data_IF_824721628317
#
_entry.id   IF_824721628317
#
_cell.length_a   1.000
_cell.length_b   1.000
_cell.length_c   1.000
_cell.angle_alpha   90.00
_cell.angle_beta   90.00
_cell.angle_gamma   90.00
#
_symmetry.space_group_name_H-M   'P 1'
#
loop_
_entity.id
_entity.type
_entity.pdbx_description
1 polymer ?
#
# COMPACT_ATOMS: atom_id res chain seq x y z
N UNK A 1 26.82 -54.99 -15.58
CA UNK A 1 26.40 -54.53 -16.57
C UNK A 1 24.99 -53.79 -16.62
N UNK A 2 25.11 -52.58 -16.98
CA UNK A 2 23.69 -51.78 -17.34
C UNK A 2 23.49 -51.77 -18.80
N UNK A 3 22.35 -51.96 -19.43
CA UNK A 3 22.31 -50.94 -20.58
C UNK A 3 20.42 -50.05 -20.26
N UNK A 4 21.08 -49.10 -20.50
CA UNK A 4 19.32 -48.34 -20.35
C UNK A 4 18.96 -48.12 -22.05
N UNK A 5 17.94 -47.61 -22.54
CA UNK A 5 17.06 -47.08 -23.69
C UNK A 5 16.72 -46.08 -23.39
N UNK A 6 16.31 -45.38 -24.79
CA UNK A 6 16.84 -44.18 -25.13
C UNK A 6 15.92 -43.07 -25.10
N UNK A 7 16.85 -41.52 -25.22
CA UNK A 7 16.37 -40.84 -25.40
C UNK A 7 16.09 -40.74 -27.03
N UNK A 8 14.89 -40.60 -27.47
CA UNK A 8 14.39 -39.81 -29.14
C UNK A 8 14.55 -38.13 -29.19
N UNK A 9 15.57 -38.02 -30.12
CA UNK A 9 16.28 -37.11 -30.09
C UNK A 9 15.90 -37.43 -32.09
N UNK A 10 15.09 -36.19 -32.33
CA UNK A 10 14.69 -36.17 -34.25
C UNK A 10 15.88 -35.16 -34.91
N UNK A 11 16.48 -35.48 -35.39
CA UNK A 11 17.35 -34.44 -36.57
C UNK A 11 16.27 -34.06 -37.21
N UNK A 12 16.81 -33.08 -38.10
CA UNK A 12 18.18 -31.95 -38.35
C UNK A 12 17.43 -31.09 -39.88
N UNK A 13 18.61 -30.33 -40.27
CA UNK A 13 18.95 -30.08 -41.34
C UNK A 13 18.31 -28.85 -42.25
N UNK A 14 18.12 -28.19 -42.93
CA UNK A 14 19.87 -27.45 -43.68
C UNK A 14 19.38 -25.75 -44.24
N UNK A 15 21.17 -25.39 -44.63
CA UNK A 15 21.49 -24.12 -45.09
C UNK A 15 20.49 -24.03 -46.23
N UNK A 16 20.10 -23.06 -46.83
CA UNK A 16 20.66 -21.97 -47.12
C UNK A 16 20.64 -20.81 -48.40
N UNK A 17 21.36 -19.26 -48.20
CA UNK A 17 21.85 -18.88 -49.35
C UNK A 17 20.86 -17.48 -50.15
N UNK A 18 21.18 -16.64 -50.10
CA UNK A 18 21.57 -15.92 -50.85
C UNK A 18 19.96 -14.58 -51.60
N UNK A 19 20.28 -13.37 -51.33
CA UNK A 19 20.72 -11.74 -52.17
C UNK A 19 19.70 -11.53 -53.27
N UNK A 20 19.30 -10.90 -54.17
CA UNK A 20 19.25 -10.25 -54.98
C UNK A 20 18.59 -8.41 -54.62
N UNK A 21 19.61 -7.38 -54.52
CA UNK A 21 19.43 -6.18 -54.76
C UNK A 21 18.18 -5.41 -55.36
N UNK A 22 17.52 -4.48 -55.77
CA UNK A 22 17.51 -3.53 -56.83
C UNK A 22 16.64 -2.33 -55.79
N UNK A 23 17.07 -1.54 -56.15
CA UNK A 23 17.20 0.36 -55.92
C UNK A 23 16.26 0.82 -57.09
N UNK A 24 15.69 1.69 -56.96
CA UNK A 24 15.38 3.22 -57.34
C UNK A 24 14.42 4.22 -56.34
N UNK A 25 14.71 5.30 -56.38
CA UNK A 25 14.31 6.54 -55.44
C UNK A 25 13.48 7.21 -56.50
N UNK A 26 12.63 8.33 -55.92
CA UNK A 26 12.95 9.89 -55.93
C UNK A 26 11.63 10.58 -55.36
N UNK A 27 12.38 11.42 -54.45
CA UNK A 27 11.29 12.64 -54.05
C UNK A 27 10.26 12.80 -53.51
N UNK A 28 9.80 13.61 -52.23
CA UNK A 28 10.78 14.94 -51.76
C UNK A 28 9.07 15.24 -50.84
N UNK A 29 9.97 16.39 -50.07
CA UNK A 29 9.14 16.78 -48.97
C UNK A 29 9.25 16.07 -47.59
N UNK A 30 9.82 16.97 -46.30
CA UNK A 30 10.59 18.03 -46.08
C UNK A 30 10.09 18.53 -44.94
N UNK A 31 10.93 18.88 -44.24
CA UNK A 31 10.57 19.42 -42.42
C UNK A 31 12.36 19.34 -42.10
N UNK A 32 12.72 20.64 -41.95
CA UNK A 32 14.28 20.69 -40.82
C UNK A 32 13.58 21.36 -39.42
N UNK A 33 14.32 20.67 -38.36
CA UNK A 33 14.65 21.45 -36.83
C UNK A 33 13.63 21.04 -36.08
N UNK A 34 13.44 20.28 -35.08
CA UNK A 34 14.88 21.14 -33.73
C UNK A 34 14.63 19.79 -32.78
N UNK A 35 16.25 19.70 -32.00
CA UNK A 35 15.85 19.15 -30.63
C UNK A 35 15.25 20.02 -29.76
N UNK A 36 13.82 19.32 -29.45
CA UNK A 36 13.63 19.75 -27.77
C UNK A 36 13.41 18.01 -27.23
N UNK A 37 13.99 17.64 -26.37
CA UNK A 37 13.79 16.80 -25.25
C UNK A 37 12.92 17.85 -23.89
N UNK A 38 11.56 17.41 -23.86
CA UNK A 38 10.98 17.56 -22.95
C UNK A 38 11.01 16.99 -21.55
N UNK A 39 12.51 17.40 -20.83
CA UNK A 39 12.87 16.79 -19.71
C UNK A 39 11.12 16.79 -19.15
N UNK A 40 11.23 15.37 -18.32
CA UNK A 40 9.82 15.23 -16.98
C UNK A 40 8.54 15.29 -17.49
N UNK A 41 7.87 14.50 -18.46
CA UNK A 41 6.88 14.16 -17.59
C UNK A 41 7.13 13.52 -16.20
N UNK A 42 7.30 14.21 -15.06
CA UNK A 42 6.77 14.18 -13.65
C UNK A 42 4.75 13.48 -14.21
N UNK A 43 5.68 12.13 -13.45
CA UNK A 43 3.53 11.81 -13.42
C UNK A 43 3.36 12.07 -12.69
N UNK A 44 2.64 13.00 -12.18
CA UNK A 44 2.07 13.64 -11.55
C UNK A 44 0.45 12.46 -11.39
N UNK A 45 0.07 11.89 -10.41
CA UNK A 45 -0.74 11.57 -9.80
C UNK A 45 -1.92 12.40 -9.94
N UNK A 46 -2.32 12.14 -10.84
CA UNK A 46 -4.19 13.13 -10.98
C UNK A 46 -4.56 12.30 -9.75
N UNK A 47 -4.97 12.96 -8.97
CA UNK A 47 -5.41 12.92 -7.74
C UNK A 47 -6.77 13.26 -8.09
N UNK A 48 -7.25 12.39 -8.98
CA UNK A 48 -8.93 13.30 -9.34
C UNK A 48 -9.72 13.91 -8.27
N UNK A 49 -9.61 15.49 -8.85
CA UNK A 49 -9.80 17.07 -8.11
C UNK A 49 -11.38 16.73 -7.77
N UNK A 50 -11.94 16.15 -7.02
CA UNK A 50 -13.14 15.80 -6.26
C UNK A 50 -12.91 16.70 -5.14
N UNK A 51 -13.57 17.33 -4.62
CA UNK A 51 -13.38 18.44 -3.56
C UNK A 51 -14.37 17.43 -2.33
N UNK A 52 -13.20 17.56 -1.43
CA UNK A 52 -13.33 17.16 -0.04
C UNK A 52 -14.87 16.78 0.82
N UNK A 53 -15.19 16.39 1.14
CA UNK A 53 -16.77 15.85 1.70
C UNK A 53 -16.83 16.55 3.05
N UNK A 54 -17.71 17.42 2.97
CA UNK A 54 -17.90 17.76 4.49
C UNK A 54 -18.27 16.72 5.08
N UNK A 55 -17.86 16.96 6.55
CA UNK A 55 -18.14 16.31 7.62
C UNK A 55 -17.77 16.63 9.15
N UNK A 56 -18.62 16.35 9.84
CA UNK A 56 -18.37 16.54 11.14
C UNK A 56 -17.09 15.85 12.18
N UNK A 57 -16.47 16.67 13.27
CA UNK A 57 -15.40 15.88 12.95
C UNK A 57 -15.67 14.56 14.15
N UNK A 58 -16.57 14.66 15.02
CA UNK A 58 -16.82 13.91 15.86
C UNK A 58 -17.60 12.21 15.13
N UNK A 59 -18.17 12.45 14.24
CA UNK A 59 -18.47 11.77 13.35
C UNK A 59 -17.52 11.29 12.29
N UNK A 60 -16.45 12.00 12.25
CA UNK A 60 -14.96 11.29 11.49
C UNK A 60 -13.87 10.58 12.15
N UNK A 61 -14.34 10.73 13.73
CA UNK A 61 -13.68 10.15 14.39
C UNK A 61 -14.55 8.79 14.91
N UNK A 62 -15.92 8.79 14.60
CA UNK A 62 -16.64 7.73 14.73
C UNK A 62 -16.13 6.44 13.89
N UNK A 63 -16.63 7.26 12.45
CA UNK A 63 -15.52 5.97 10.99
C UNK A 63 -14.77 5.98 11.26
N UNK A 64 -13.35 6.55 11.87
CA UNK A 64 -12.08 5.63 12.23
C UNK A 64 -12.35 4.79 13.17
N UNK A 65 -13.40 4.88 14.18
CA UNK A 65 -13.42 3.68 15.02
C UNK A 65 -13.84 2.80 14.69
N UNK A 66 -15.06 2.74 13.54
CA UNK A 66 -15.35 1.54 13.04
C UNK A 66 -14.35 0.94 12.22
N UNK A 67 -13.47 1.65 11.19
CA UNK A 67 -12.91 0.97 10.22
C UNK A 67 -11.73 0.37 10.98
N UNK A 68 -11.46 1.27 12.51
CA UNK A 68 -10.75 0.23 13.11
C UNK A 68 -10.76 -0.90 13.91
N UNK A 69 -11.68 -1.09 13.95
CA UNK A 69 -12.71 -1.98 15.01
C UNK A 69 -12.46 -3.32 13.84
N UNK A 70 -13.13 -3.10 12.63
CA UNK A 70 -12.79 -3.64 11.28
C UNK A 70 -11.62 -4.64 11.37
N UNK A 71 -10.33 -3.59 11.28
CA UNK A 71 -8.85 -4.32 11.02
C UNK A 71 -9.07 -5.40 12.20
N UNK A 72 -9.03 -4.60 13.69
CA UNK A 72 -8.85 -5.42 14.96
C UNK A 72 -9.52 -6.91 14.48
N UNK A 73 -10.87 -7.23 14.54
CA UNK A 73 -11.60 -8.02 13.89
C UNK A 73 -11.19 -9.26 13.35
N UNK A 74 -10.35 -8.59 11.96
CA UNK A 74 -9.44 -9.75 11.14
C UNK A 74 -8.18 -10.32 11.68
N UNK A 75 -8.05 -9.48 12.79
CA UNK A 75 -6.37 -10.03 13.38
C UNK A 75 -6.67 -11.23 14.15
N UNK A 76 -8.00 -10.74 14.67
CA UNK A 76 -8.89 -11.97 15.60
C UNK A 76 -7.68 -12.57 16.77
N UNK A 77 -7.52 -11.70 17.68
CA UNK A 77 -6.54 -12.54 19.08
C UNK A 77 -7.10 -12.32 20.03
N UNK A 78 -7.83 -12.86 20.54
CA UNK A 78 -8.97 -12.65 21.95
C UNK A 78 -7.92 -12.37 23.15
N UNK A 79 -6.84 -13.02 23.26
CA UNK A 79 -6.01 -12.98 24.57
C UNK A 79 -4.90 -11.80 24.65
N UNK A 80 -4.86 -10.68 23.53
CA UNK A 80 -4.22 -9.90 23.43
C UNK A 80 -4.27 -9.01 23.95
N UNK A 81 -3.44 -7.74 24.12
CA UNK A 81 -3.61 -6.73 24.67
C UNK A 81 -3.70 -5.68 23.52
N UNK A 82 -4.08 -4.64 23.71
CA UNK A 82 -4.30 -3.24 23.04
C UNK A 82 -4.14 -2.12 23.89
N UNK A 83 -3.81 -1.26 22.78
CA UNK A 83 -3.36 -0.06 23.20
C UNK A 83 -4.61 0.74 22.97
N UNK A 84 -5.15 1.88 23.94
CA UNK A 84 -6.49 2.25 24.36
C UNK A 84 -6.84 3.84 23.62
N UNK A 85 -5.88 4.66 22.99
CA UNK A 85 -6.18 6.15 22.70
C UNK A 85 -7.17 5.24 21.36
N UNK A 86 -8.04 6.76 21.34
CA UNK A 86 -8.75 6.82 20.17
C UNK A 86 -8.52 7.12 19.08
N UNK A 87 -9.28 7.57 17.83
CA UNK A 87 -8.61 8.31 16.59
C UNK A 87 -8.69 9.92 16.83
N UNK A 88 -7.18 10.12 16.50
CA UNK A 88 -6.94 11.54 16.63
C UNK A 88 -7.46 12.40 15.62
N UNK A 89 -7.29 13.39 15.63
CA UNK A 89 -7.19 14.50 14.23
C UNK A 89 -5.64 15.37 14.06
N UNK A 90 -6.09 15.04 12.61
CA UNK A 90 -4.57 16.15 11.79
C UNK A 90 -5.30 16.89 10.83
N UNK A 91 -4.65 18.38 11.19
CA UNK A 91 -4.91 18.92 9.75
C UNK A 91 -4.33 18.36 8.72
N UNK A 92 -5.04 18.77 7.48
CA UNK A 92 -4.33 18.52 6.52
C UNK A 92 -3.71 19.78 5.40
N UNK A 93 -2.10 18.64 4.84
CA UNK A 93 -1.25 20.29 4.88
C UNK A 93 -2.19 21.29 3.66
N UNK A 94 -2.99 20.91 2.76
CA UNK A 94 -3.87 21.79 2.03
C UNK A 94 -4.51 22.92 2.07
N UNK A 95 -5.31 22.64 3.82
CA UNK A 95 -5.64 23.84 4.23
C UNK A 95 -5.81 23.22 5.34
N UNK A 96 -5.03 23.57 6.37
CA UNK A 96 -5.32 23.37 7.84
C UNK A 96 -6.54 23.89 8.74
N UNK A 97 -6.69 24.90 8.22
CA UNK A 97 -8.01 25.52 8.66
C UNK A 97 -9.25 25.16 8.32
N UNK A 98 -9.10 24.49 7.37
CA UNK A 98 -10.47 23.83 6.87
C UNK A 98 -10.35 22.85 6.72
N UNK A 99 -9.12 21.82 6.34
CA UNK A 99 -9.40 20.62 6.27
C UNK A 99 -8.34 19.73 7.31
N UNK A 100 -8.79 18.23 7.47
CA UNK A 100 -8.58 17.43 8.23
C UNK A 100 -8.60 16.08 8.08
N UNK A 101 -7.95 15.25 8.42
CA UNK A 101 -7.78 13.93 8.58
C UNK A 101 -8.09 13.11 9.51
N UNK A 102 -8.16 12.02 9.87
CA UNK A 102 -8.36 11.11 11.08
C UNK A 102 -7.12 10.40 11.33
N UNK A 103 -6.38 10.31 12.28
CA UNK A 103 -5.54 8.95 12.29
C UNK A 103 -5.59 8.41 13.88
N UNK A 104 -5.32 7.10 13.60
CA UNK A 104 -5.46 5.91 14.96
C UNK A 104 -5.02 5.14 14.96
N UNK A 105 -3.51 5.71 15.02
CA UNK A 105 -2.03 4.41 15.56
C UNK A 105 -2.57 3.42 16.97
N UNK A 106 -2.33 2.15 16.80
CA UNK A 106 -2.85 1.41 18.05
C UNK A 106 -1.50 0.02 17.79
N UNK A 107 -1.53 -0.73 18.32
CA UNK A 107 -1.04 -1.84 18.71
C UNK A 107 -1.89 -3.43 18.95
N UNK A 108 -1.34 -4.39 18.91
CA UNK A 108 -1.65 -5.63 18.86
C UNK A 108 -0.63 -6.55 19.91
N UNK A 109 -0.50 -6.59 21.35
CA UNK A 109 0.42 -6.99 21.76
C UNK A 109 0.46 -8.20 22.79
N UNK A 110 1.63 -8.44 23.75
CA UNK A 110 1.02 -9.63 25.01
C UNK A 110 0.92 -10.55 24.68
N UNK A 111 1.23 -11.45 23.75
CA UNK A 111 0.98 -13.01 23.12
C UNK A 111 2.34 -13.30 22.78
N UNK A 112 2.41 -14.82 22.21
CA UNK A 112 3.45 -15.08 21.45
C UNK A 112 3.59 -14.48 20.35
N UNK A 113 5.14 -14.69 19.37
CA UNK A 113 5.46 -14.02 18.54
C UNK A 113 4.53 -14.57 17.08
N UNK A 114 4.41 -15.81 17.03
CA UNK A 114 3.85 -16.82 16.47
C UNK A 114 2.07 -16.59 16.49
N UNK A 115 1.50 -16.19 17.79
CA UNK A 115 0.48 -15.51 17.49
C UNK A 115 0.09 -14.41 16.56
N UNK A 116 1.16 -13.37 16.90
CA UNK A 116 1.19 -12.14 15.77
C UNK A 116 1.14 -12.48 14.30
N UNK A 117 2.60 -13.32 13.84
CA UNK A 117 2.24 -13.43 12.79
C UNK A 117 0.79 -14.47 12.18
N UNK A 118 0.46 -15.15 13.17
CA UNK A 118 -0.80 -15.37 12.83
C UNK A 118 -1.83 -14.78 12.41
N UNK A 119 -2.25 -13.70 13.26
CA UNK A 119 -3.20 -12.58 13.21
C UNK A 119 -2.69 -11.58 11.97
N UNK A 120 -1.45 -11.21 11.72
CA UNK A 120 -1.07 -10.44 10.83
C UNK A 120 -1.52 -11.00 9.30
N UNK A 121 -1.56 -12.77 9.30
CA UNK A 121 -1.72 -13.35 8.42
C UNK A 121 -3.21 -13.40 7.77
N UNK A 122 -3.91 -13.73 9.00
CA UNK A 122 -5.45 -13.45 8.67
C UNK A 122 -5.85 -12.13 8.09
N UNK A 123 -5.35 -10.99 9.05
CA UNK A 123 -5.47 -9.69 8.66
C UNK A 123 -5.66 -9.90 6.84
N UNK A 124 -3.82 -9.67 6.25
CA UNK A 124 -3.90 -10.10 5.00
C UNK A 124 -4.90 -10.93 4.23
N UNK A 125 -5.17 -11.77 4.54
CA UNK A 125 -5.87 -12.62 3.74
C UNK A 125 -7.74 -12.14 3.58
N UNK A 126 -7.96 -11.66 5.04
CA UNK A 126 -9.37 -10.90 5.29
C UNK A 126 -10.04 -9.82 4.58
N UNK A 127 -8.83 -8.95 4.24
CA UNK A 127 -8.66 -7.55 3.72
C UNK A 127 -9.55 -7.64 2.61
N UNK A 128 -9.16 -8.76 1.43
CA UNK A 128 -10.30 -8.48 0.21
C UNK A 128 -11.53 -8.40 0.26
N UNK A 129 -11.76 -9.36 1.29
CA UNK A 129 -13.23 -10.13 1.60
C UNK A 129 -14.16 -8.70 2.28
N UNK A 130 -13.40 -8.00 2.42
CA UNK A 130 -13.93 -6.25 3.51
C UNK A 130 -13.74 -5.51 2.57
N UNK A 131 -13.40 -4.85 1.00
CA UNK A 131 -13.27 -4.49 -0.11
C UNK A 131 -12.51 -3.52 0.16
N UNK A 132 -11.16 -4.00 0.90
CA UNK A 132 -9.94 -3.58 0.70
C UNK A 132 -8.82 -3.80 -0.34
N UNK A 133 -8.57 -3.11 -0.90
CA UNK A 133 -6.93 -3.25 -2.00
C UNK A 133 -5.52 -3.28 -1.30
N UNK A 134 -5.21 -4.27 -0.89
CA UNK A 134 -3.60 -4.33 -0.85
C UNK A 134 -2.15 -3.97 -2.12
N UNK A 135 -1.79 -2.72 -2.25
CA UNK A 135 -1.46 -2.46 -2.76
C UNK A 135 0.28 -2.65 -2.95
N UNK A 136 0.75 -2.79 -1.48
CA UNK A 136 2.21 -2.76 -1.05
C UNK A 136 2.04 -4.21 0.42
N UNK A 137 2.89 -5.09 0.39
CA UNK A 137 3.26 -6.10 0.77
C UNK A 137 4.58 -6.64 0.79
N UNK A 138 5.03 -6.87 1.83
CA UNK A 138 6.41 -7.28 1.91
C UNK A 138 7.55 -6.77 3.57
N UNK A 139 9.00 -6.71 3.01
CA UNK A 139 9.63 -6.35 4.06
C UNK A 139 9.44 -4.32 3.96
N UNK A 140 9.10 -4.12 5.06
CA UNK A 140 9.72 -2.40 4.60
C UNK A 140 10.99 -1.79 4.38
N UNK A 141 11.47 -0.71 4.37
CA UNK A 141 12.91 0.46 4.61
C UNK A 141 13.70 -0.02 5.63
N UNK A 142 13.03 0.23 6.84
CA UNK A 142 13.67 0.03 8.22
C UNK A 142 15.02 -0.89 8.38
N UNK A 143 15.55 -0.26 9.33
CA UNK A 143 16.73 -1.72 9.65
C UNK A 143 16.37 -3.43 9.91
N UNK A 144 15.16 -3.07 10.87
CA UNK A 144 14.50 -4.41 11.25
C UNK A 144 13.88 -5.45 10.00
N UNK A 145 13.90 -4.65 8.79
CA UNK A 145 12.85 -5.41 7.80
C UNK A 145 11.80 -5.85 8.33
N UNK A 146 10.77 -5.07 8.95
CA UNK A 146 9.87 -5.53 9.62
C UNK A 146 8.87 -5.92 8.46
N UNK A 147 7.85 -6.76 8.60
CA UNK A 147 6.64 -7.36 7.44
C UNK A 147 5.71 -6.77 7.88
N UNK A 148 5.44 -5.77 6.16
CA UNK A 148 4.74 -4.63 6.93
C UNK A 148 3.53 -4.67 5.26
N UNK A 149 2.11 -3.92 5.32
CA UNK A 149 1.34 -4.49 4.69
C UNK A 149 0.20 -3.06 4.54
N UNK A 150 -0.05 -2.63 3.45
CA UNK A 150 -0.68 -1.00 2.98
C UNK A 150 -1.73 -1.31 2.10
N UNK A 151 -2.92 -0.98 2.56
CA UNK A 151 -4.69 -1.55 1.88
C UNK A 151 -4.90 -0.11 1.91
N UNK A 152 -6.23 0.31 0.95
CA UNK A 152 -6.50 1.35 1.01
C UNK A 152 -8.03 0.44 0.87
N UNK A 153 -9.03 1.13 1.56
CA UNK A 153 -10.23 1.26 1.58
C UNK A 153 -10.85 1.06 0.17
N UNK A 154 -11.45 0.16 -0.89
CA UNK A 154 -12.54 0.31 -2.29
C UNK A 154 -13.74 1.37 -2.08
N UNK A 155 -14.20 1.84 -1.23
CA UNK A 155 -15.61 1.82 -1.01
C UNK A 155 -15.45 3.03 -0.19
N UNK A 156 -14.30 3.61 0.86
CA UNK A 156 -14.35 4.97 1.97
C UNK A 156 -12.92 5.27 1.82
N UNK A 157 -12.76 6.69 1.86
CA UNK A 157 -11.45 7.04 2.19
C UNK A 157 -10.27 6.92 2.67
N UNK A 158 -10.18 5.62 3.48
CA UNK A 158 -9.32 5.09 4.40
C UNK A 158 -8.03 4.64 4.10
N UNK A 159 -7.19 4.71 4.82
CA UNK A 159 -5.84 3.68 4.25
C UNK A 159 -5.67 2.87 5.53
N UNK A 160 -4.86 1.87 5.53
CA UNK A 160 -4.39 1.12 6.81
C UNK A 160 -2.97 0.42 6.27
N UNK A 161 -1.92 0.69 7.56
CA UNK A 161 -0.63 0.34 7.06
C UNK A 161 -0.39 -0.17 8.62
N UNK A 162 0.05 -1.66 8.21
CA UNK A 162 0.23 -2.88 9.07
C UNK A 162 1.39 -3.07 8.96
N UNK A 163 2.25 -3.17 10.48
CA UNK A 163 3.83 -3.55 10.61
C UNK A 163 4.24 -4.80 11.81
N UNK A 164 4.02 -5.85 11.39
CA UNK A 164 4.38 -6.91 12.35
C UNK A 164 6.29 -6.88 12.55
N UNK A 165 6.16 -6.34 13.97
CA UNK A 165 7.02 -5.96 14.81
C UNK A 165 7.76 -7.43 15.50
N UNK A 166 8.54 -8.05 15.26
CA UNK A 166 8.77 -9.69 15.83
C UNK A 166 10.32 -9.29 15.71
N UNK A 167 10.76 -10.64 16.85
CA UNK A 167 12.56 -10.74 16.48
C UNK A 167 12.64 -11.23 15.08
N UNK A 168 14.24 -10.60 14.61
CA UNK A 168 14.64 -10.44 12.68
C UNK A 168 15.90 -11.09 13.00
N UNK A 169 16.13 -11.72 11.80
CA UNK A 169 17.84 -11.86 11.98
C UNK A 169 18.79 -10.37 12.10
N UNK A 170 17.82 -9.25 11.35
CA UNK A 170 18.43 -7.73 11.37
C UNK A 170 18.55 -7.21 12.67
N UNK A 171 17.93 -7.20 13.03
CA UNK A 171 17.79 -6.56 14.77
C UNK A 171 17.68 -7.78 16.18
N UNK A 172 17.86 -8.60 16.04
CA UNK A 172 18.02 -10.03 17.24
C UNK A 172 16.35 -10.10 17.87
N UNK A 173 16.43 -10.17 18.70
CA UNK A 173 15.17 -10.46 19.62
C UNK A 173 14.57 -9.24 20.15
N UNK A 174 12.96 -9.19 19.75
CA UNK A 174 12.77 -8.14 20.38
C UNK A 174 11.69 -8.06 21.64
N UNK A 175 11.74 -7.01 22.24
CA UNK A 175 11.86 -7.28 23.34
C UNK A 175 10.32 -7.17 23.47
N UNK A 176 9.41 -6.82 23.15
CA UNK A 176 7.65 -6.50 22.91
C UNK A 176 7.35 -6.28 21.96
N UNK A 177 7.14 -7.93 21.20
CA UNK A 177 6.57 -8.01 19.94
C UNK A 177 5.21 -7.66 19.48
N UNK A 178 4.51 -6.84 18.66
CA UNK A 178 3.54 -6.62 18.40
C UNK A 178 3.10 -6.51 16.90
N UNK A 179 1.92 -6.50 16.68
CA UNK A 179 0.99 -5.49 15.28
C UNK A 179 1.24 -3.99 15.50
N UNK A 180 1.36 -3.03 14.82
CA UNK A 180 1.50 -1.79 14.44
C UNK A 180 0.80 -1.40 13.52
N UNK A 181 -0.50 -1.20 13.92
CA UNK A 181 -1.31 -0.63 12.54
C UNK A 181 -1.61 0.83 13.15
N UNK A 182 -1.58 1.59 11.86
CA UNK A 182 -2.24 3.07 11.66
C UNK A 182 -2.88 2.85 10.31
N UNK A 183 -4.01 3.92 11.14
CA UNK A 183 -5.57 4.09 9.62
C UNK A 183 -5.29 5.61 9.85
N UNK A 184 -5.74 5.59 8.63
CA UNK A 184 -5.87 7.24 8.17
C UNK A 184 -6.91 7.91 7.16
N UNK A 185 -7.38 8.72 7.29
CA UNK A 185 -8.74 9.25 6.25
C UNK A 185 -7.50 9.76 4.93
N UNK A 186 -8.53 10.07 4.29
CA UNK A 186 -8.16 11.36 3.33
C UNK A 186 -8.94 12.40 3.87
N UNK A 187 -8.36 13.23 3.68
CA UNK A 187 -8.71 15.14 3.64
C UNK A 187 -10.61 15.26 3.96
N UNK A 188 -10.98 15.15 4.74
CA UNK A 188 -12.46 16.14 5.16
C UNK A 188 -12.59 17.52 5.20
N UNK A 189 -13.43 17.96 4.48
CA UNK A 189 -13.88 19.84 5.02
C UNK A 189 -14.66 19.81 6.40
N UNK A 190 -13.84 20.24 7.42
CA UNK A 190 -15.22 20.54 8.57
C UNK A 190 -16.01 21.73 8.00
N UNK A 191 -16.88 21.31 9.00
CA UNK A 191 -18.41 22.50 9.00
C UNK A 191 -17.62 23.53 9.14
N UNK A 192 -18.45 24.49 8.17
CA UNK A 192 -18.61 26.17 8.30
C UNK A 192 -18.93 26.36 10.30
N UNK A 193 -17.36 26.98 10.36
CA UNK A 193 -17.49 27.68 11.93
C UNK A 193 -17.11 26.63 13.11
N UNK A 194 -16.56 25.34 12.80
CA UNK A 194 -15.67 24.57 13.47
C UNK A 194 -14.69 25.08 13.58
N UNK A 195 -14.19 25.21 14.97
CA UNK A 195 -12.32 25.92 15.05
C UNK A 195 -11.55 24.06 15.93
N UNK A 196 -11.08 24.02 14.64
CA UNK A 196 -10.04 22.97 14.31
C UNK A 196 -8.99 22.94 15.47
N UNK A 197 -8.22 24.14 15.95
CA UNK A 197 -7.30 24.06 17.04
C UNK A 197 -8.27 23.15 18.27
N UNK A 198 -9.06 22.74 18.84
CA UNK A 198 -9.91 22.37 19.82
C UNK A 198 -10.08 21.38 19.84
N UNK A 199 -9.64 20.59 18.54
CA UNK A 199 -10.18 18.94 18.94
C UNK A 199 -8.64 18.34 18.32
N UNK A 200 -7.45 18.75 18.88
CA UNK A 200 -6.01 17.80 19.16
C UNK A 200 -6.03 17.08 20.16
#
# INVERSE_FOLDING_TARGET
MIPRSPCRRSRGNRLGIAVAVTALSLIGTGCSNTMDHPADAAATHEMTGAKPTVLDVDKAREKAKAVSSQIYDLIDIASAKVTEPGPSIVPCDQDPEHLYKTEHPWSVYGVPEDELKAGFQRLRDGLPGKGWKTWRYGPNKSRAKALELTSDSTTEPFSVDAQLWVSSPTVGHEKEPMIVITIVSGCWRAPKGTDLSTQY
#
